data_IF_543656342175
#
_entry.id   IF_543656342175
#
_cell.length_a   1.000
_cell.length_b   1.000
_cell.length_c   1.000
_cell.angle_alpha   90.00
_cell.angle_beta   90.00
_cell.angle_gamma   90.00
#
_symmetry.space_group_name_H-M   'P 1'
#
loop_
_entity.id
_entity.type
_entity.pdbx_description
1 polymer ?
#
# COMPACT_ATOMS: atom_id res chain seq x y z
N UNK A 1 -4.85 -8.96 14.16
CA UNK A 1 -4.85 -8.26 12.78
C UNK A 1 -4.15 -6.88 12.95
N UNK A 2 -5.13 -6.07 14.19
CA UNK A 2 -4.48 -4.63 14.27
C UNK A 2 -3.27 -4.88 14.57
N UNK A 3 -3.24 -5.51 15.99
CA UNK A 3 -1.48 -5.65 16.35
C UNK A 3 -0.45 -5.94 15.64
N UNK A 4 -0.78 -7.04 14.47
CA UNK A 4 0.57 -7.43 13.50
C UNK A 4 0.72 -5.57 12.15
N UNK A 5 -0.72 -5.37 12.20
CA UNK A 5 -0.35 -3.78 11.10
C UNK A 5 0.36 -2.94 12.01
N UNK A 6 0.34 -2.97 13.21
CA UNK A 6 0.81 -1.93 14.08
C UNK A 6 2.47 -1.95 14.07
N UNK A 7 2.68 -3.32 14.88
CA UNK A 7 4.39 -3.62 14.29
C UNK A 7 4.77 -3.71 13.31
N UNK A 8 3.90 -4.12 12.26
CA UNK A 8 4.43 -3.54 10.90
C UNK A 8 5.05 -2.72 10.41
N UNK A 9 4.48 -1.90 10.58
CA UNK A 9 4.21 -0.14 10.33
C UNK A 9 5.18 0.67 11.41
N UNK A 10 5.17 0.45 12.73
CA UNK A 10 6.36 0.65 13.33
C UNK A 10 7.66 0.43 13.36
N UNK A 11 8.26 -1.10 12.38
CA UNK A 11 9.22 -1.37 12.35
C UNK A 11 9.20 -0.63 10.68
N UNK A 12 8.34 -0.74 9.81
CA UNK A 12 8.71 -0.13 8.90
C UNK A 12 8.95 1.26 8.99
N UNK A 13 8.99 1.94 9.96
CA UNK A 13 8.68 3.39 10.03
C UNK A 13 10.88 3.57 10.70
N UNK A 14 10.45 2.35 11.81
CA UNK A 14 12.27 2.66 12.26
C UNK A 14 13.10 2.52 11.31
N UNK A 15 12.73 1.49 10.28
CA UNK A 15 13.83 1.16 9.15
C UNK A 15 13.62 1.87 7.60
N UNK A 16 12.94 3.37 7.53
CA UNK A 16 13.14 4.59 6.77
C UNK A 16 12.17 4.10 5.50
N UNK A 17 11.81 2.71 5.78
CA UNK A 17 11.06 1.49 4.99
C UNK A 17 9.51 2.05 4.58
N UNK A 18 8.59 3.41 5.48
CA UNK A 18 7.22 3.62 5.19
C UNK A 18 7.08 4.76 5.05
N UNK A 19 6.63 4.94 3.87
CA UNK A 19 5.72 6.56 3.08
C UNK A 19 4.75 6.54 3.88
N UNK A 20 3.87 7.68 4.70
CA UNK A 20 2.52 7.21 5.10
C UNK A 20 1.99 9.10 5.09
N UNK A 21 1.95 9.56 3.70
CA UNK A 21 0.69 10.53 3.70
C UNK A 21 -0.77 10.53 3.95
N UNK A 22 -0.66 11.77 4.80
CA UNK A 22 -2.01 12.31 5.26
C UNK A 22 -2.61 13.17 4.20
N UNK A 23 -3.65 12.80 4.17
CA UNK A 23 -4.57 13.96 3.21
C UNK A 23 -5.43 15.03 4.32
N UNK A 24 -5.22 15.89 4.19
CA UNK A 24 -5.87 16.89 5.56
C UNK A 24 -7.01 17.60 4.53
N UNK A 25 -8.13 18.18 5.32
CA UNK A 25 -9.26 19.53 4.61
C UNK A 25 -9.32 19.81 5.94
N UNK A 26 -8.24 21.46 6.05
CA UNK A 26 -8.36 21.99 7.42
C UNK A 26 -7.57 21.19 8.50
N UNK A 27 -8.25 21.25 9.92
CA UNK A 27 -7.53 20.50 10.88
C UNK A 27 -8.05 18.82 10.75
N UNK A 28 -9.12 18.48 9.75
CA UNK A 28 -9.40 17.28 9.57
C UNK A 28 -8.83 16.43 8.49
N UNK A 29 -8.21 15.14 9.02
CA UNK A 29 -7.51 13.49 8.38
C UNK A 29 -8.93 13.25 7.59
N UNK A 30 -8.83 13.60 6.09
CA UNK A 30 -9.97 12.53 5.47
C UNK A 30 -9.22 11.81 4.75
N UNK A 31 -8.05 11.44 4.55
CA UNK A 31 -7.30 9.77 3.83
C UNK A 31 -5.82 9.78 4.54
N UNK A 32 -5.30 8.63 4.45
CA UNK A 32 -3.88 8.26 4.72
C UNK A 32 -3.39 6.82 3.45
N UNK A 33 -2.19 7.12 3.14
CA UNK A 33 -1.72 6.03 2.39
C UNK A 33 -0.40 5.32 3.20
N UNK A 34 -0.71 4.25 3.64
CA UNK A 34 0.46 3.60 4.10
C UNK A 34 1.17 3.15 2.98
N UNK A 35 2.56 3.26 2.69
CA UNK A 35 3.37 2.94 1.30
C UNK A 35 4.64 2.12 1.82
N UNK A 36 4.96 0.85 1.40
CA UNK A 36 6.45 0.15 2.12
C UNK A 36 7.55 0.82 1.05
N UNK A 37 8.30 1.44 1.37
CA UNK A 37 9.89 1.39 0.40
C UNK A 37 10.19 0.45 0.05
N UNK A 38 10.80 -0.14 -0.99
CA UNK A 38 11.71 -1.22 -1.23
C UNK A 38 12.88 -0.03 -2.50
N UNK A 39 13.92 0.25 -1.19
CA UNK A 39 14.88 0.87 -1.89
C UNK A 39 15.74 -0.34 -2.71
N UNK A 40 15.82 -1.34 -2.79
CA UNK A 40 16.24 -2.22 -3.63
C UNK A 40 16.03 -2.50 -5.14
N UNK A 41 14.78 -2.45 -4.76
CA UNK A 41 14.00 -3.09 -6.22
C UNK A 41 13.59 -1.51 -6.58
N UNK A 42 13.46 -0.21 -6.22
CA UNK A 42 13.03 0.79 -6.19
C UNK A 42 11.60 0.58 -6.43
N UNK A 43 10.77 0.45 -5.72
CA UNK A 43 9.26 0.20 -6.04
C UNK A 43 8.60 0.72 -4.73
N UNK A 44 7.91 1.31 -4.50
CA UNK A 44 6.78 1.72 -3.62
C UNK A 44 5.63 0.86 -3.90
N UNK A 45 5.38 0.15 -2.44
CA UNK A 45 4.15 -1.17 -2.39
C UNK A 45 2.77 -0.15 -1.60
N UNK A 46 2.26 -0.13 -2.07
CA UNK A 46 0.57 0.50 -1.67
C UNK A 46 0.04 -0.50 -0.68
N UNK A 47 0.30 -0.41 0.33
CA UNK A 47 0.06 -1.42 1.41
C UNK A 47 -1.80 -1.46 2.19
N UNK A 48 -1.78 0.19 2.76
CA UNK A 48 -3.00 0.20 3.24
C UNK A 48 -3.47 1.46 3.06
N UNK A 49 -4.92 1.86 2.59
CA UNK A 49 -5.40 2.82 2.84
C UNK A 49 -6.93 3.13 3.76
N UNK A 50 -6.48 4.43 4.50
CA UNK A 50 -7.65 4.53 5.35
C UNK A 50 -8.85 6.15 4.19
N UNK A 51 -9.73 6.25 4.40
CA UNK A 51 -10.39 7.41 3.69
C UNK A 51 -11.76 7.78 4.57
N UNK A 52 -12.33 8.92 4.58
CA UNK A 52 -13.34 9.32 4.69
C UNK A 52 -14.33 8.99 3.64
N UNK A 53 -15.20 8.07 3.96
CA UNK A 53 -16.10 7.98 2.82
C UNK A 53 -17.32 8.52 2.40
N UNK A 54 -17.33 9.74 3.33
CA UNK A 54 -18.01 10.76 2.63
C UNK A 54 -17.58 11.75 1.41
N UNK A 55 -16.67 11.34 0.91
CA UNK A 55 -16.10 12.02 0.15
C UNK A 55 -15.92 11.81 -0.67
N UNK A 56 -16.58 12.00 -2.13
CA UNK A 56 -16.41 11.18 -3.07
C UNK A 56 -15.74 11.01 -4.47
N UNK A 57 -15.51 12.62 -4.33
CA UNK A 57 -14.66 13.34 -5.87
C UNK A 57 -14.11 14.36 -5.45
N UNK A 58 -12.63 14.00 -5.43
CA UNK A 58 -11.98 12.62 -6.19
C UNK A 58 -12.18 12.50 -4.56
N UNK A 59 -12.00 10.60 -4.44
CA UNK A 59 -11.46 10.18 -3.37
C UNK A 59 -10.49 10.03 -2.92
N UNK A 60 -10.26 10.56 -1.34
CA UNK A 60 -9.16 10.71 -0.85
C UNK A 60 -7.87 9.96 -1.06
N UNK A 61 -8.37 8.39 -1.05
CA UNK A 61 -7.38 7.30 -1.62
C UNK A 61 -6.94 7.34 -3.10
N UNK A 62 -7.81 7.77 -3.86
CA UNK A 62 -7.68 7.69 -5.22
C UNK A 62 -5.94 9.26 -5.53
N UNK A 63 -6.69 10.62 -4.91
CA UNK A 63 -5.66 11.31 -4.67
C UNK A 63 -4.26 11.22 -3.85
N UNK A 64 -4.25 10.42 -3.41
CA UNK A 64 -3.56 10.07 -2.40
C UNK A 64 -2.02 9.20 -2.90
N UNK A 65 -3.08 7.95 -4.08
CA UNK A 65 -1.84 7.28 -4.68
C UNK A 65 -1.65 8.33 -6.35
N UNK A 66 -2.19 9.40 -6.74
CA UNK A 66 -1.36 9.94 -7.27
C UNK A 66 -0.36 10.78 -6.71
N UNK A 67 -0.55 11.48 -5.20
CA UNK A 67 0.78 11.97 -4.98
C UNK A 67 1.67 11.15 -4.25
N UNK A 68 1.47 9.75 -4.06
CA UNK A 68 2.53 8.70 -4.16
C UNK A 68 3.56 8.69 -4.93
N UNK A 69 2.66 8.42 -6.26
CA UNK A 69 3.48 8.17 -7.53
C UNK A 69 4.06 9.21 -7.97
N UNK A 70 3.34 10.75 -7.99
CA UNK A 70 4.48 11.87 -8.14
C UNK A 70 5.62 11.79 -7.31
N UNK A 71 5.51 11.70 -5.63
CA UNK A 71 6.51 11.58 -4.71
C UNK A 71 7.52 10.38 -5.51
N UNK A 72 7.32 9.13 -5.71
CA UNK A 72 8.18 8.10 -6.44
C UNK A 72 8.72 8.53 -7.37
N UNK A 73 8.38 9.31 -8.33
CA UNK A 73 8.79 9.50 -9.67
C UNK A 73 10.28 10.71 -9.18
N UNK A 74 10.03 12.03 -8.43
CA UNK A 74 10.76 12.56 -8.10
C UNK A 74 11.78 11.87 -7.35
N UNK A 75 11.92 10.82 -6.68
CA UNK A 75 12.71 10.27 -5.82
C UNK A 75 13.45 8.94 -6.34
N UNK A 76 12.96 8.72 -8.02
CA UNK A 76 14.07 8.21 -8.86
C UNK A 76 13.52 6.91 -8.37
N UNK A 77 12.01 6.50 -7.79
CA UNK A 77 11.67 4.87 -8.15
C UNK A 77 10.93 4.82 -9.40
N UNK A 78 10.92 3.46 -9.74
CA UNK A 78 10.62 3.10 -11.00
C UNK A 78 8.98 2.63 -11.44
N UNK A 79 8.64 1.50 -9.42
CA UNK A 79 7.59 0.76 -9.58
C UNK A 79 6.49 1.11 -8.42
N UNK A 80 4.92 1.60 -8.59
CA UNK A 80 4.68 1.94 -7.96
C UNK A 80 3.39 0.49 -7.70
N UNK A 81 3.74 -0.08 -7.13
CA UNK A 81 2.62 -1.34 -6.93
C UNK A 81 1.52 -1.29 -6.14
N UNK A 82 0.70 -1.68 -6.86
CA UNK A 82 -0.79 -1.20 -6.19
C UNK A 82 -1.32 -2.24 -5.91
N UNK A 83 -0.70 -3.27 -5.50
CA UNK A 83 -0.81 -4.95 -5.11
C UNK A 83 -1.97 -5.72 -5.90
N UNK A 84 -2.61 -7.18 -5.41
CA UNK A 84 -3.28 -7.88 -6.21
C UNK A 84 -4.62 -7.16 -6.13
N UNK A 85 -5.43 -7.86 -7.18
CA UNK A 85 -6.49 -7.81 -7.67
C UNK A 85 -6.96 -6.65 -8.83
N UNK A 86 -7.95 -7.32 -9.37
CA UNK A 86 -8.69 -6.10 -10.84
C UNK A 86 -9.62 -5.01 -10.38
N UNK A 87 -9.27 -4.19 -9.50
CA UNK A 87 -10.01 -3.10 -9.27
C UNK A 87 -10.00 -2.16 -10.16
N UNK A 88 -11.11 -1.50 -10.98
CA UNK A 88 -11.28 -0.93 -11.62
C UNK A 88 -10.30 0.37 -11.82
N UNK A 89 -9.90 1.33 -10.61
CA UNK A 89 -9.59 2.22 -10.33
C UNK A 89 -7.72 2.45 -10.47
N UNK A 90 -7.38 1.18 -10.56
CA UNK A 90 -6.25 0.86 -10.78
C UNK A 90 -5.31 0.97 -12.12
N UNK A 91 -6.89 0.53 -12.96
CA UNK A 91 -6.40 0.75 -14.54
C UNK A 91 -6.12 2.54 -14.77
N UNK A 92 -7.24 3.28 -13.99
CA UNK A 92 -7.61 4.59 -14.24
C UNK A 92 -5.65 5.18 -13.88
N UNK A 93 -4.59 4.59 -13.24
CA UNK A 93 -3.74 5.24 -13.00
C UNK A 93 -2.58 4.77 -14.11
N UNK A 94 -2.95 3.70 -15.11
CA UNK A 94 -2.12 3.38 -15.97
C UNK A 94 -1.68 1.82 -15.56
N UNK A 95 -2.24 1.30 -14.50
CA UNK A 95 -1.87 0.09 -13.98
C UNK A 95 -1.66 -0.69 -14.97
N UNK A 96 -0.42 -1.67 -14.83
CA UNK A 96 -0.38 -2.81 -15.92
C UNK A 96 -0.33 -3.90 -15.02
N UNK A 97 -1.10 -5.15 -15.66
CA UNK A 97 -1.36 -6.30 -15.43
C UNK A 97 -0.11 -7.10 -14.95
N UNK A 98 0.05 -8.23 -13.86
CA UNK A 98 1.15 -9.18 -13.47
C UNK A 98 1.18 -10.29 -12.91
N UNK A 99 1.04 -11.33 -13.58
CA UNK A 99 1.09 -12.50 -12.80
C UNK A 99 1.26 -12.54 -11.31
N UNK A 100 0.92 -12.67 -10.19
CA UNK A 100 1.35 -13.03 -9.10
C UNK A 100 1.89 -14.33 -8.68
N UNK A 101 2.72 -15.00 -8.36
CA UNK A 101 2.62 -16.57 -8.16
C UNK A 101 2.41 -16.88 -6.60
N UNK A 102 2.16 -17.46 -6.18
CA UNK A 102 1.68 -17.55 -4.41
C UNK A 102 2.50 -19.42 -4.25
N UNK A 103 3.25 -18.55 -3.62
CA UNK A 103 4.09 -20.11 -2.90
C UNK A 103 3.38 -20.60 -1.60
N UNK A 104 2.67 -21.39 -0.86
CA UNK A 104 2.20 -21.93 0.41
C UNK A 104 3.40 -22.51 1.09
N UNK A 105 3.74 -21.98 2.20
CA UNK A 105 4.70 -22.83 3.35
C UNK A 105 4.47 -22.90 3.87
N UNK A 106 4.03 -24.07 4.49
CA UNK A 106 3.52 -24.63 6.06
C UNK A 106 4.37 -25.71 6.76
N UNK A 107 4.46 -25.54 8.07
CA UNK A 107 5.12 -26.83 8.80
C UNK A 107 4.55 -28.31 8.95
N UNK A 108 5.54 -28.94 8.86
CA UNK A 108 4.93 -30.49 9.49
C UNK A 108 3.94 -30.74 10.60
N UNK A 109 4.30 -29.63 11.15
CA UNK A 109 2.98 -29.85 12.17
C UNK A 109 1.55 -29.01 12.21
N UNK A 110 1.53 -28.23 11.23
CA UNK A 110 0.46 -27.29 10.85
C UNK A 110 -0.22 -28.63 9.79
N UNK A 111 -0.04 -29.62 9.32
CA UNK A 111 -0.47 -30.41 8.27
C UNK A 111 -1.30 -31.42 9.44
N UNK A 112 -0.90 -32.19 10.34
CA UNK A 112 -1.77 -32.79 11.84
C UNK A 112 -3.03 -31.91 12.10
N UNK A 113 -3.37 -31.15 11.97
CA UNK A 113 -4.67 -30.15 13.08
C UNK A 113 -5.69 -30.42 11.34
N UNK A 114 -4.97 -30.58 10.45
CA UNK A 114 -6.15 -30.61 9.01
C UNK A 114 -6.42 -31.39 8.55
N UNK A 115 -6.22 -33.28 9.23
CA UNK A 115 -6.76 -34.05 9.56
C UNK A 115 -7.51 -35.34 10.40
#
# INVERSE_FOLDING_TARGET
MINNFRNMLRCAFEDDALYLPVLWQGEKPIGVQATLIDRKNRSLIGMLNGRDMTIRKPAPGFALHLYSMRWAIENGFSVYDLQTGDFSYKYDFGGLERRVECLLVTTMSALEDTA
#
